data_IF_943601199270
#
_entry.id   IF_943601199270
#
_cell.length_a   1.000
_cell.length_b   1.000
_cell.length_c   1.000
_cell.angle_alpha   90.00
_cell.angle_beta   90.00
_cell.angle_gamma   90.00
#
_symmetry.space_group_name_H-M   'P 1'
#
loop_
_entity.id
_entity.type
_entity.pdbx_description
1 polymer ?
#
# COMPACT_ATOMS: atom_id res chain seq x y z
N UNK A 1 51.44 13.79 24.48
CA UNK A 1 50.79 12.79 24.58
C UNK A 1 49.23 13.12 24.70
N UNK A 2 48.32 13.93 24.83
CA UNK A 2 46.84 13.85 24.72
C UNK A 2 46.31 13.99 23.24
N UNK A 3 46.95 14.14 22.12
CA UNK A 3 46.36 14.12 21.10
C UNK A 3 46.12 12.20 20.60
N UNK A 4 47.39 11.76 21.14
CA UNK A 4 47.02 9.96 20.67
C UNK A 4 45.32 9.47 21.60
N UNK A 5 45.03 10.06 22.42
CA UNK A 5 43.86 9.73 23.03
C UNK A 5 42.39 10.30 22.60
N UNK A 6 42.57 11.04 21.56
CA UNK A 6 41.72 11.56 20.87
C UNK A 6 41.20 10.95 19.40
N UNK A 7 42.10 10.34 18.98
CA UNK A 7 42.18 9.63 17.29
C UNK A 7 41.20 8.08 17.44
N UNK A 8 41.02 7.63 18.47
CA UNK A 8 40.25 6.46 18.57
C UNK A 8 38.81 7.01 18.85
N UNK A 9 38.35 8.08 19.57
CA UNK A 9 37.25 9.13 19.52
C UNK A 9 36.65 9.27 18.09
N UNK A 10 37.61 9.90 17.26
CA UNK A 10 37.18 10.67 16.01
C UNK A 10 37.06 9.58 15.08
N UNK A 11 37.93 8.51 15.28
CA UNK A 11 37.73 6.96 14.54
C UNK A 11 36.29 6.54 14.67
N UNK A 12 35.81 6.38 15.91
CA UNK A 12 34.86 6.24 16.54
C UNK A 12 33.19 6.51 15.24
N UNK A 13 33.74 8.26 16.13
CA UNK A 13 32.57 9.05 15.65
C UNK A 13 32.48 8.99 13.89
N UNK A 14 33.14 8.75 13.14
CA UNK A 14 33.47 8.93 11.72
C UNK A 14 32.79 7.39 11.53
N UNK A 15 32.96 6.10 11.88
CA UNK A 15 32.36 5.38 12.06
C UNK A 15 31.09 5.45 11.91
N UNK A 16 30.43 5.70 13.20
CA UNK A 16 29.21 5.98 13.58
C UNK A 16 28.58 6.67 12.71
N UNK A 17 28.79 7.56 12.17
CA UNK A 17 28.71 8.92 11.34
C UNK A 17 27.93 7.76 9.90
N UNK A 18 29.04 6.88 9.79
CA UNK A 18 29.10 6.13 8.32
C UNK A 18 27.65 5.45 8.62
N UNK A 19 28.17 4.48 9.67
CA UNK A 19 27.16 3.78 10.05
C UNK A 19 25.40 4.25 9.73
N UNK A 20 25.28 5.09 10.32
CA UNK A 20 23.75 5.82 10.14
C UNK A 20 23.81 6.50 8.72
N UNK A 21 24.87 6.89 7.95
CA UNK A 21 24.08 6.69 6.07
C UNK A 21 23.81 5.96 5.33
N UNK A 22 24.39 4.74 5.95
CA UNK A 22 24.04 3.32 5.37
C UNK A 22 22.57 2.85 5.47
N UNK A 23 22.35 3.47 6.75
CA UNK A 23 20.51 2.95 7.30
C UNK A 23 19.66 3.60 6.50
N UNK A 24 19.35 4.80 5.43
CA UNK A 24 18.81 5.21 4.81
C UNK A 24 18.04 4.40 4.22
N UNK A 25 16.49 3.75 4.91
CA UNK A 25 15.86 3.08 4.37
C UNK A 25 15.10 3.21 2.87
N UNK A 26 15.73 2.37 1.99
CA UNK A 26 14.66 2.70 0.41
C UNK A 26 13.59 2.16 0.79
N UNK A 27 12.67 3.36 1.00
CA UNK A 27 10.96 2.77 0.72
C UNK A 27 10.77 2.12 -0.49
N UNK A 28 10.40 0.73 -0.54
CA UNK A 28 10.42 -0.15 -1.64
C UNK A 28 8.87 0.86 -2.38
N UNK A 29 7.90 1.35 -1.63
CA UNK A 29 7.22 2.31 -2.02
C UNK A 29 7.48 3.26 -3.27
N UNK A 30 6.19 3.16 -4.25
CA UNK A 30 6.51 4.44 -5.13
C UNK A 30 6.59 5.63 -4.86
N UNK A 31 6.37 7.13 -5.48
CA UNK A 31 6.18 8.45 -4.97
C UNK A 31 4.46 8.61 -5.18
N UNK A 32 3.86 8.43 -5.92
CA UNK A 32 2.53 8.55 -6.04
C UNK A 32 1.77 7.80 -4.90
N UNK A 33 0.28 9.06 -4.56
CA UNK A 33 0.01 8.56 -3.66
C UNK A 33 -1.72 8.28 -3.37
N UNK A 34 -2.20 7.83 -3.17
CA UNK A 34 -3.61 8.00 -3.25
C UNK A 34 -4.28 8.30 -1.91
N UNK A 35 -5.57 9.66 -1.92
CA UNK A 35 -5.89 9.76 -0.47
C UNK A 35 -7.39 9.41 -0.67
N UNK A 36 -7.89 9.12 0.31
CA UNK A 36 -9.66 8.62 0.85
C UNK A 36 -9.79 9.86 1.60
N UNK A 37 -10.66 10.36 1.25
CA UNK A 37 -11.03 11.73 2.15
C UNK A 37 -12.52 10.94 3.09
N UNK A 38 -12.46 10.47 4.04
CA UNK A 38 -13.40 10.14 4.83
C UNK A 38 -13.67 11.56 6.04
N UNK A 39 -14.49 10.72 6.78
CA UNK A 39 -15.85 11.78 8.09
C UNK A 39 -15.05 12.00 8.72
N UNK A 40 -13.72 10.95 9.20
CA UNK A 40 -12.90 10.54 10.13
C UNK A 40 -11.67 10.92 9.89
N UNK A 41 -11.41 11.62 8.73
CA UNK A 41 -10.18 12.56 8.07
C UNK A 41 -9.44 11.65 6.97
N UNK A 42 -8.35 12.09 6.51
CA UNK A 42 -7.67 11.51 5.73
C UNK A 42 -6.80 10.52 5.84
N UNK A 43 -7.32 9.51 4.62
CA UNK A 43 -6.76 8.22 4.78
C UNK A 43 -5.30 8.39 3.42
N UNK A 44 -4.07 8.45 3.83
CA UNK A 44 -2.99 8.10 2.28
C UNK A 44 -2.91 6.70 2.43
N UNK A 45 -2.10 6.54 0.86
CA UNK A 45 -2.21 5.36 0.64
C UNK A 45 -0.30 5.52 -0.20
N UNK A 46 0.11 4.87 0.03
CA UNK A 46 1.64 4.17 -0.62
C UNK A 46 1.28 2.74 -0.93
N UNK A 47 1.94 2.61 -2.30
CA UNK A 47 1.51 1.59 -3.41
C UNK A 47 3.69 0.88 -3.27
N UNK A 48 3.31 -0.39 -3.57
CA UNK A 48 4.73 -0.90 -4.15
C UNK A 48 4.62 -1.23 -5.21
N UNK A 49 4.91 -0.73 -6.58
CA UNK A 49 4.75 -0.85 -7.80
C UNK A 49 5.69 -1.80 -8.22
N UNK A 50 7.03 -1.92 -7.42
CA UNK A 50 7.94 -3.36 -8.12
C UNK A 50 7.36 -4.11 -7.29
N UNK A 51 6.83 -4.46 -6.16
CA UNK A 51 6.56 -5.15 -5.72
C UNK A 51 4.88 -6.31 -6.25
N UNK A 52 4.12 -5.42 -6.92
CA UNK A 52 2.60 -5.89 -6.88
C UNK A 52 2.43 -4.62 -8.81
N UNK A 53 2.88 -4.31 -9.55
CA UNK A 53 3.05 -3.86 -10.68
C UNK A 53 1.28 -3.71 -11.39
N UNK A 54 0.56 -4.95 -11.50
CA UNK A 54 -0.43 -4.98 -12.22
C UNK A 54 -1.50 -4.80 -11.51
N UNK A 55 -1.73 -5.08 -9.85
CA UNK A 55 -2.19 -4.50 -8.61
C UNK A 55 -2.67 -2.72 -8.81
N UNK A 56 -1.10 -2.18 -8.70
CA UNK A 56 -1.24 -1.20 -8.60
C UNK A 56 -1.52 -0.29 -9.91
N UNK A 57 -1.04 -0.22 -10.99
CA UNK A 57 -1.40 -0.44 -12.23
C UNK A 57 -2.88 -0.17 -12.39
N UNK A 58 -3.65 -1.08 -12.36
CA UNK A 58 -4.98 -1.26 -12.04
C UNK A 58 -5.38 0.27 -10.73
N UNK A 59 -5.34 -0.11 -9.63
CA UNK A 59 -5.82 0.63 -8.56
C UNK A 59 -5.86 2.26 -8.88
N UNK A 60 -4.94 2.45 -10.06
CA UNK A 60 -4.67 3.80 -10.32
C UNK A 60 -5.75 4.26 -11.23
N UNK A 61 -5.80 3.27 -12.15
CA UNK A 61 -6.73 3.53 -12.98
C UNK A 61 -7.79 3.36 -12.57
N UNK A 62 -8.67 2.83 -11.43
CA UNK A 62 -10.02 2.67 -11.05
C UNK A 62 -9.86 3.76 -9.88
N UNK A 63 -8.65 4.55 -9.49
CA UNK A 63 -8.86 5.94 -8.79
C UNK A 63 -9.01 6.92 -9.77
N UNK A 64 -8.47 6.94 -10.78
CA UNK A 64 -8.70 8.01 -11.72
C UNK A 64 -10.00 8.28 -12.42
N UNK A 65 -10.22 7.04 -13.06
CA UNK A 65 -11.85 6.90 -12.98
C UNK A 65 -12.77 7.14 -12.22
N UNK A 66 -12.09 7.83 -11.11
CA UNK A 66 -13.19 7.68 -9.74
C UNK A 66 -14.20 6.62 -9.47
N UNK A 67 -13.46 5.58 -9.63
CA UNK A 67 -14.51 4.29 -9.12
C UNK A 67 -14.76 3.93 -8.00
N UNK A 68 -13.79 4.96 -7.20
CA UNK A 68 -13.78 4.70 -5.72
C UNK A 68 -14.58 6.00 -5.27
N UNK A 69 -14.93 6.85 -6.15
CA UNK A 69 -15.68 7.81 -4.96
C UNK A 69 -17.80 7.74 -4.70
N UNK A 70 -17.46 8.32 -3.64
CA UNK A 70 -18.77 7.75 -2.72
C UNK A 70 -18.51 5.99 -1.94
N UNK A 71 -17.79 5.20 -2.53
CA UNK A 71 -17.51 4.03 -1.82
C UNK A 71 -17.41 4.01 -0.13
N UNK A 72 -17.62 2.80 0.13
CA UNK A 72 -17.63 2.81 2.00
C UNK A 72 -16.75 1.65 2.42
N UNK A 73 -16.08 1.90 3.85
CA UNK A 73 -15.67 0.79 4.51
C UNK A 73 -16.83 -0.27 5.22
N UNK A 74 -16.85 -1.41 4.45
CA UNK A 74 -18.23 -2.33 4.84
C UNK A 74 -17.89 -2.85 5.85
N UNK A 75 -16.78 -3.40 6.33
CA UNK A 75 -15.88 -4.35 7.53
C UNK A 75 -15.09 -3.45 8.24
N UNK A 76 -15.06 -3.21 9.55
CA UNK A 76 -13.92 -2.90 10.05
C UNK A 76 -13.89 -3.89 11.40
N UNK A 77 -12.60 -4.59 11.30
CA UNK A 77 -12.40 -5.46 12.32
C UNK A 77 -11.17 -5.22 12.90
N UNK A 78 -11.75 -4.19 14.35
CA UNK A 78 -10.93 -3.91 15.48
C UNK A 78 -9.43 -4.81 15.52
N UNK A 79 -8.23 -4.53 15.31
CA UNK A 79 -7.19 -5.25 15.89
C UNK A 79 -6.78 -6.33 14.02
N UNK A 80 -7.63 -6.13 13.53
CA UNK A 80 -7.45 -7.06 11.67
C UNK A 80 -7.54 -6.25 10.81
N UNK A 81 -8.55 -5.68 9.98
CA UNK A 81 -8.65 -5.17 9.27
C UNK A 81 -9.88 -4.48 8.91
N UNK A 82 -9.66 -3.02 7.87
CA UNK A 82 -10.87 -2.34 7.48
C UNK A 82 -10.87 -2.71 6.32
N UNK A 83 -11.86 -2.92 5.27
CA UNK A 83 -12.10 -3.23 4.28
C UNK A 83 -12.98 -2.67 3.34
N UNK A 84 -12.60 -1.92 2.87
CA UNK A 84 -13.34 -1.38 1.21
C UNK A 84 -14.30 -2.14 0.35
N UNK A 85 -15.39 -1.78 0.27
CA UNK A 85 -16.28 -2.66 -0.35
C UNK A 85 -15.79 -2.26 -1.94
N UNK A 86 -15.88 -3.46 -3.10
CA UNK A 86 -15.83 -3.56 -4.17
C UNK A 86 -16.51 -2.48 -4.72
N UNK A 87 -15.66 -2.20 -6.18
CA UNK A 87 -15.92 -0.56 -6.82
C UNK A 87 -17.79 -0.67 -7.61
N UNK A 88 -18.00 -2.06 -7.74
CA UNK A 88 -19.14 -2.31 -8.61
C UNK A 88 -20.60 -2.00 -7.68
N UNK A 89 -20.57 -2.79 -6.95
CA UNK A 89 -21.76 -2.74 -6.34
C UNK A 89 -21.69 -1.93 -4.60
N UNK A 90 -20.18 -1.45 -3.99
CA UNK A 90 -20.18 -0.48 -3.38
C UNK A 90 -19.94 0.86 -2.81
N UNK A 91 -20.25 1.31 -4.34
CA UNK A 91 -20.04 2.65 -4.71
C UNK A 91 -21.83 3.23 -4.51
N UNK A 92 -22.11 4.38 -4.26
CA UNK A 92 -23.30 5.10 -4.72
C UNK A 92 -23.90 5.90 -6.18
N UNK A 93 -22.41 6.37 -6.47
CA UNK A 93 -22.37 7.50 -7.76
C UNK A 93 -22.65 5.98 -9.28
N UNK A 94 -23.77 6.37 -10.10
CA UNK A 94 -23.46 5.41 -11.08
C UNK A 94 -22.32 5.22 -11.67
N UNK A 95 -22.26 4.35 -12.45
CA UNK A 95 -20.70 3.76 -13.56
C UNK A 95 -21.23 4.22 -15.08
N UNK A 96 -20.24 5.18 -15.57
CA UNK A 96 -20.05 5.22 -16.71
C UNK A 96 -19.39 3.28 -17.76
N UNK A 97 -19.52 3.18 -18.78
CA UNK A 97 -19.26 2.03 -19.64
C UNK A 97 -17.54 1.81 -19.56
N UNK A 98 -16.94 3.05 -19.27
CA UNK A 98 -15.46 2.86 -19.32
C UNK A 98 -15.41 2.25 -17.95
N UNK A 99 -15.86 3.05 -16.78
CA UNK A 99 -15.31 2.39 -15.21
C UNK A 99 -15.93 1.43 -15.13
N UNK A 100 -17.32 0.95 -15.79
CA UNK A 100 -17.80 -0.36 -15.37
C UNK A 100 -16.90 -1.85 -16.61
N UNK A 101 -16.35 -1.31 -17.66
CA UNK A 101 -15.76 -2.16 -17.94
C UNK A 101 -14.22 -2.38 -17.51
N UNK A 102 -13.45 -1.14 -16.59
CA UNK A 102 -12.07 -1.66 -15.69
C UNK A 102 -12.91 -2.04 -14.71
N UNK A 103 -13.98 -1.86 -13.86
CA UNK A 103 -14.19 -2.38 -13.05
C UNK A 103 -14.65 -3.96 -12.70
N UNK A 104 -14.89 -4.73 -13.46
CA UNK A 104 -15.58 -5.85 -14.17
C UNK A 104 -13.64 -6.51 -14.29
N UNK A 105 -12.90 -5.98 -14.45
CA UNK A 105 -11.45 -6.53 -14.35
C UNK A 105 -10.77 -7.18 -13.43
N UNK A 106 -10.49 -8.59 -13.57
CA UNK A 106 -9.61 -9.22 -12.17
C UNK A 106 -8.38 -9.05 -12.87
N UNK A 107 -7.86 -8.79 -11.61
CA UNK A 107 -5.83 -8.92 -11.81
C UNK A 107 -5.39 -10.19 -11.12
N UNK A 108 -4.63 -10.72 -11.89
CA UNK A 108 -3.82 -11.96 -11.72
C UNK A 108 -2.97 -11.30 -10.30
N UNK A 109 -3.02 -12.84 -9.45
CA UNK A 109 -2.30 -12.86 -7.96
C UNK A 109 -0.90 -12.52 -7.85
N UNK A 110 -0.72 -11.43 -7.13
CA UNK A 110 1.29 -11.19 -7.15
C UNK A 110 1.24 -10.99 -5.77
N UNK A 111 1.89 -12.25 -5.32
CA UNK A 111 1.93 -12.94 -4.32
C UNK A 111 3.77 -12.47 -3.62
N UNK A 112 4.12 -12.04 -2.72
CA UNK A 112 5.35 -11.81 -1.74
C UNK A 112 5.30 -11.97 -0.63
N UNK A 113 7.09 -11.67 -0.16
CA UNK A 113 7.25 -11.69 1.07
C UNK A 113 6.86 -10.85 2.23
N UNK A 114 6.36 -9.36 1.82
CA UNK A 114 6.25 -8.22 2.57
C UNK A 114 4.82 -8.66 3.39
N UNK A 115 5.38 -8.36 4.79
CA UNK A 115 4.61 -9.20 5.70
C UNK A 115 3.62 -8.26 5.83
N UNK A 116 2.25 -8.90 6.46
CA UNK A 116 1.28 -8.27 7.02
C UNK A 116 1.28 -7.48 8.27
N UNK A 117 1.39 -6.23 8.47
CA UNK A 117 1.48 -5.66 9.75
C UNK A 117 0.31 -4.58 10.10
N UNK A 118 0.44 -3.85 10.90
CA UNK A 118 -0.53 -2.45 10.43
C UNK A 118 -0.11 -1.80 9.66
N UNK A 119 -1.27 -1.15 9.15
CA UNK A 119 -0.82 -0.29 7.74
C UNK A 119 -0.65 -0.79 6.50
N UNK A 120 -0.26 -2.25 6.58
CA UNK A 120 -0.18 -3.00 5.17
C UNK A 120 -1.27 -2.59 4.12
N UNK A 121 -1.52 -2.26 3.57
CA UNK A 121 -2.57 -2.44 1.93
C UNK A 121 -2.36 -3.79 1.60
N UNK A 122 -3.30 -4.49 1.10
CA UNK A 122 -2.90 -6.04 0.55
C UNK A 122 -4.72 -5.96 0.01
N UNK A 123 -4.54 -6.79 -1.18
CA UNK A 123 -6.05 -6.78 -1.94
C UNK A 123 -6.78 -8.28 -1.37
N UNK A 124 -7.93 -7.86 -1.14
CA UNK A 124 -8.86 -8.93 -0.72
C UNK A 124 -9.19 -10.04 -1.70
N UNK A 125 -9.19 -11.62 -1.22
CA UNK A 125 -9.98 -12.18 -1.98
C UNK A 125 -10.24 -13.08 -1.77
N UNK A 126 -11.76 -13.07 -2.26
CA UNK A 126 -12.46 -14.63 -2.48
C UNK A 126 -11.75 -15.86 -3.16
N UNK A 127 -11.44 -16.78 -1.98
CA UNK A 127 -11.09 -18.22 -2.84
C UNK A 127 -12.08 -18.63 -2.75
N UNK A 128 -12.92 -18.74 -3.94
CA UNK A 128 -13.62 -19.97 -4.33
C UNK A 128 -12.98 -21.00 -4.05
N UNK A 129 -13.41 -21.83 -2.81
CA UNK A 129 -12.75 -23.46 -3.09
C UNK A 129 -13.65 -23.91 -4.03
N UNK A 130 -13.07 -24.42 -5.17
CA UNK A 130 -13.38 -25.42 -6.07
C UNK A 130 -13.35 -26.75 -5.08
N UNK A 131 -14.78 -26.71 -4.70
CA UNK A 131 -15.31 -27.98 -3.95
C UNK A 131 -15.08 -29.29 -4.52
N UNK A 132 -13.60 -29.86 -5.27
CA UNK A 132 -13.31 -30.81 -5.66
C UNK A 132 -13.89 -31.85 -4.62
N UNK A 133 -15.15 -32.25 -5.18
CA UNK A 133 -15.96 -33.66 -4.37
C UNK A 133 -16.40 -34.10 -5.82
#
# INVERSE_FOLDING_TARGET
>A
MHILRLLPILAFLLFFAFFTITSAQDSHLGSARVVFQTNYGDIEFGFFPKVAPRTVDHIFKLVRLGCYNTNHFFRVDKGFVAQVADVVGGRLAPMNEEQRTEAEKTVVGEFSDVKHVRGILSMGRLVLSTLHA
#
